data_IF_159964670659
#
_entry.id   IF_159964670659
#
_cell.length_a   1.000
_cell.length_b   1.000
_cell.length_c   1.000
_cell.angle_alpha   90.00
_cell.angle_beta   90.00
_cell.angle_gamma   90.00
#
_symmetry.space_group_name_H-M   'P 1'
#
loop_
_entity.id
_entity.type
_entity.pdbx_description
1 polymer ?
#
# COMPACT_ATOMS: atom_id res chain seq x y z
N UNK A 1 18.76 -1.99 -4.74
CA UNK A 1 18.97 -0.75 -4.86
C UNK A 1 20.01 0.13 -4.06
N UNK A 2 18.85 1.04 -3.14
CA UNK A 2 19.93 1.78 -2.47
C UNK A 2 20.93 1.21 -1.30
N UNK A 3 20.73 -0.40 -0.61
CA UNK A 3 21.46 -0.83 -0.15
C UNK A 3 22.85 -1.47 -1.03
N UNK A 4 22.21 -1.59 -2.28
CA UNK A 4 22.92 -2.31 -2.45
C UNK A 4 24.42 -1.01 -3.91
N UNK A 5 23.65 0.15 -3.45
CA UNK A 5 24.64 1.44 -3.87
C UNK A 5 24.39 2.08 -5.08
N UNK A 6 22.94 1.29 -6.05
CA UNK A 6 23.54 1.26 -7.15
C UNK A 6 21.98 2.45 -7.65
N UNK A 7 21.25 3.05 -6.31
CA UNK A 7 20.51 4.44 -6.02
C UNK A 7 20.95 4.96 -4.83
N UNK A 8 21.46 6.62 -4.66
CA UNK A 8 21.29 7.34 -3.80
C UNK A 8 20.16 7.48 -3.16
N UNK A 9 19.01 7.64 -3.23
CA UNK A 9 18.00 7.54 -2.75
C UNK A 9 16.63 6.91 -3.26
N UNK A 10 15.65 6.67 -3.06
CA UNK A 10 14.24 5.87 -2.73
C UNK A 10 13.18 6.34 -2.60
N UNK A 11 12.47 6.19 -3.21
CA UNK A 11 10.80 6.72 -2.45
C UNK A 11 10.25 5.69 -2.30
N UNK A 12 9.65 4.84 -1.10
CA UNK A 12 9.02 3.62 -1.23
C UNK A 12 7.80 3.59 -0.06
N UNK A 13 6.91 3.07 -0.32
CA UNK A 13 5.75 2.92 0.88
C UNK A 13 6.37 2.18 1.96
N UNK A 14 5.77 3.06 3.12
CA UNK A 14 6.30 2.81 4.29
C UNK A 14 5.71 1.31 4.85
N UNK A 15 4.94 0.69 4.89
CA UNK A 15 4.07 -0.80 5.03
C UNK A 15 4.91 -1.91 4.27
N UNK A 16 5.38 -1.35 2.87
CA UNK A 16 6.56 -1.88 2.33
C UNK A 16 8.10 -2.03 2.52
N UNK A 17 8.59 -0.79 2.83
CA UNK A 17 9.64 -1.25 4.12
C UNK A 17 9.37 -1.34 5.55
N UNK A 18 8.82 -1.69 6.67
CA UNK A 18 8.95 -2.16 7.23
C UNK A 18 8.64 -3.70 7.32
N UNK A 19 7.95 -3.96 6.46
CA UNK A 19 7.92 -5.46 6.03
C UNK A 19 9.31 -5.86 5.54
N UNK A 20 9.91 -5.02 4.35
CA UNK A 20 10.93 -5.74 4.11
C UNK A 20 12.34 -5.48 4.87
N UNK A 21 12.38 -4.82 5.88
CA UNK A 21 13.57 -4.65 6.69
C UNK A 21 13.72 -5.79 7.62
N UNK A 22 12.65 -7.17 7.88
CA UNK A 22 12.75 -8.54 8.60
C UNK A 22 13.73 -9.19 7.49
N UNK A 23 13.89 -8.60 6.31
CA UNK A 23 14.99 -9.94 5.11
C UNK A 23 16.09 -8.73 4.52
N UNK A 24 15.55 -7.55 5.13
CA UNK A 24 17.21 -7.08 4.93
C UNK A 24 18.54 -7.22 5.59
N UNK A 25 19.44 -7.18 5.01
CA UNK A 25 20.69 -7.41 5.41
C UNK A 25 21.14 -6.59 6.84
N UNK A 26 20.92 -6.79 7.91
CA UNK A 26 21.34 -5.85 9.28
C UNK A 26 20.18 -5.12 9.54
N UNK A 27 18.76 -5.80 9.35
CA UNK A 27 17.20 -4.98 9.05
C UNK A 27 17.32 -3.42 8.76
N UNK A 28 18.34 -3.22 7.72
CA UNK A 28 18.31 -2.14 6.72
C UNK A 28 19.26 -0.75 7.76
N UNK A 29 19.99 -1.05 8.74
CA UNK A 29 20.51 -0.15 9.65
C UNK A 29 21.27 1.18 8.33
N UNK A 30 21.74 0.77 7.36
CA UNK A 30 21.91 1.88 6.72
C UNK A 30 21.09 2.57 5.75
N UNK A 31 19.80 2.71 6.03
CA UNK A 31 18.92 3.09 5.55
C UNK A 31 18.57 4.30 6.39
N UNK A 32 18.28 5.47 5.90
CA UNK A 32 18.17 6.43 6.84
C UNK A 32 16.75 7.86 5.82
N UNK A 33 15.78 7.07 6.75
CA UNK A 33 14.57 8.17 6.35
C UNK A 33 14.47 9.62 6.25
N UNK A 34 14.75 10.19 5.24
CA UNK A 34 14.71 11.81 5.06
C UNK A 34 13.36 12.00 5.30
N UNK A 35 12.60 12.06 4.84
CA UNK A 35 11.22 12.66 4.64
C UNK A 35 9.80 11.12 4.96
N UNK A 36 8.63 11.56 5.20
CA UNK A 36 7.43 11.01 5.15
C UNK A 36 6.24 11.55 4.36
N UNK A 37 5.79 11.55 3.59
CA UNK A 37 4.68 11.98 2.94
C UNK A 37 3.25 12.32 3.52
N UNK A 38 3.56 12.03 4.76
CA UNK A 38 1.75 11.73 5.64
C UNK A 38 0.85 10.57 4.99
N UNK A 39 0.12 10.42 5.84
CA UNK A 39 -1.20 9.28 5.71
C UNK A 39 -1.29 9.47 4.08
N UNK A 40 -1.45 8.72 3.36
CA UNK A 40 -2.23 8.41 2.53
C UNK A 40 -3.54 7.78 2.38
N UNK A 41 -4.42 7.64 1.88
CA UNK A 41 -5.90 6.74 1.95
C UNK A 41 -5.39 5.26 1.93
N UNK A 42 -6.04 4.65 2.52
CA UNK A 42 -5.96 3.23 2.60
C UNK A 42 -6.00 2.39 1.20
N UNK A 43 -5.24 1.29 1.66
CA UNK A 43 -5.38 0.58 0.08
C UNK A 43 -6.52 0.15 -0.51
N UNK A 44 -7.24 0.68 -1.72
CA UNK A 44 -8.78 -0.66 -1.69
C UNK A 44 -8.64 -1.45 -2.72
N UNK A 45 -9.56 -1.97 -2.27
CA UNK A 45 -9.94 -3.69 -3.04
C UNK A 45 -11.00 -3.51 -3.73
N UNK A 46 -10.67 -3.13 -5.35
CA UNK A 46 -10.93 -3.02 -6.55
C UNK A 46 -11.90 -4.16 -6.83
N UNK A 47 -13.02 -4.07 -7.37
CA UNK A 47 -14.04 -5.32 -8.15
C UNK A 47 -14.20 -5.14 -9.49
N UNK A 48 -14.23 -6.13 -10.48
CA UNK A 48 -14.52 -5.52 -11.64
C UNK A 48 -16.09 -5.19 -12.19
N UNK A 49 -16.56 -4.28 -12.23
CA UNK A 49 -17.93 -3.75 -12.13
C UNK A 49 -19.03 -4.16 -12.90
N UNK A 50 -18.70 -4.95 -13.66
CA UNK A 50 -19.39 -6.34 -14.61
C UNK A 50 -20.50 -7.25 -13.62
N UNK A 51 -19.11 -7.32 -12.55
CA UNK A 51 -19.80 -8.43 -11.67
C UNK A 51 -21.25 -8.16 -10.94
N UNK A 52 -22.15 -9.00 -11.04
CA UNK A 52 -23.26 -9.15 -10.09
C UNK A 52 -23.58 -8.31 -8.73
N UNK A 53 -24.58 -7.54 -8.79
CA UNK A 53 -24.72 -7.28 -7.22
C UNK A 53 -24.51 -7.81 -6.38
N UNK A 54 -25.08 -8.72 -6.07
CA UNK A 54 -24.90 -10.09 -5.31
C UNK A 54 -24.03 -10.36 -4.79
N UNK A 55 -22.70 -10.68 -6.11
CA UNK A 55 -21.50 -11.18 -5.86
C UNK A 55 -20.58 -10.30 -5.32
N UNK A 56 -20.37 -8.96 -5.57
CA UNK A 56 -20.04 -8.04 -5.10
C UNK A 56 -20.41 -7.54 -3.72
N UNK A 57 -21.35 -7.97 -3.29
CA UNK A 57 -21.93 -7.63 -1.75
C UNK A 57 -21.23 -8.46 -0.66
N UNK A 58 -21.53 -10.39 -1.34
CA UNK A 58 -20.36 -11.36 -0.72
C UNK A 58 -19.12 -11.46 -0.46
N UNK A 59 -18.03 -10.28 -1.31
CA UNK A 59 -16.95 -10.25 -1.72
C UNK A 59 -16.83 -8.94 -0.22
N UNK A 60 -17.78 -7.85 -0.22
CA UNK A 60 -17.72 -7.02 0.46
C UNK A 60 -17.74 -7.28 1.93
N UNK A 61 -18.61 -8.61 2.31
CA UNK A 61 -19.29 -9.22 3.44
C UNK A 61 -17.93 -9.73 3.96
N UNK A 62 -18.08 -10.71 3.21
CA UNK A 62 -16.47 -11.37 3.62
C UNK A 62 -15.27 -10.76 3.77
N UNK A 63 -14.94 -9.87 3.12
CA UNK A 63 -13.17 -8.96 3.82
C UNK A 63 -13.51 -8.58 5.32
N UNK A 64 -14.83 -7.94 5.26
CA UNK A 64 -14.87 -6.88 6.29
C UNK A 64 -15.31 -7.79 7.43
N UNK A 65 -15.23 -9.52 7.22
CA UNK A 65 -15.61 -10.11 8.04
C UNK A 65 -14.85 -10.92 8.34
N UNK A 66 -13.84 -11.12 7.39
CA UNK A 66 -12.53 -12.11 7.79
C UNK A 66 -11.76 -11.60 8.99
N UNK A 67 -11.14 -10.59 9.02
CA UNK A 67 -10.38 -10.44 10.15
C UNK A 67 -10.50 -10.63 11.70
N UNK A 68 -12.17 -11.27 11.96
CA UNK A 68 -12.95 -11.43 12.92
C UNK A 68 -12.76 -12.33 13.52
N UNK A 69 -12.29 -13.64 12.51
CA UNK A 69 -11.75 -15.02 12.76
C UNK A 69 -10.42 -15.23 12.77
N UNK A 70 -10.10 -16.17 14.15
CA UNK A 70 -8.59 -15.89 14.54
C UNK A 70 -7.82 -16.32 13.41
N UNK A 71 -8.32 -17.73 12.68
CA UNK A 71 -7.32 -17.79 11.43
C UNK A 71 -6.80 -16.62 10.56
N UNK A 72 -7.73 -16.06 9.94
CA UNK A 72 -7.10 -14.86 9.22
C UNK A 72 -6.99 -13.61 10.10
N UNK A 73 -7.50 -13.27 10.83
CA UNK A 73 -6.16 -12.14 11.71
C UNK A 73 -4.63 -12.80 12.02
N UNK A 74 -4.48 -14.44 11.62
CA UNK A 74 -3.40 -14.44 11.87
C UNK A 74 -2.19 -14.50 10.86
N UNK A 75 -3.21 -15.26 9.45
CA UNK A 75 -2.66 -14.72 8.19
C UNK A 75 -2.17 -13.22 7.97
N UNK A 76 -3.18 -12.29 7.92
CA UNK A 76 -3.46 -10.77 7.40
C UNK A 76 -2.30 -9.76 8.71
N UNK A 77 -2.37 -10.46 9.69
CA UNK A 77 -1.33 -10.10 10.84
C UNK A 77 0.09 -10.05 10.23
N UNK A 78 0.36 -11.37 9.61
CA UNK A 78 1.96 -11.09 8.52
C UNK A 78 2.23 -10.22 7.84
N UNK A 79 1.22 -9.49 7.15
CA UNK A 79 1.34 -8.67 6.39
C UNK A 79 0.92 -6.75 6.54
N UNK A 80 0.95 -7.03 7.90
CA UNK A 80 0.66 -5.87 8.93
C UNK A 80 -1.26 -5.58 8.78
N UNK A 81 -1.80 -6.28 8.02
CA UNK A 81 -3.32 -5.76 7.82
C UNK A 81 -3.88 -6.17 8.97
N UNK A 82 -4.45 -5.29 9.76
CA UNK A 82 -5.49 -5.39 10.76
C UNK A 82 -6.90 -5.87 11.02
N UNK A 83 -7.31 -4.98 9.77
CA UNK A 83 -8.99 -5.05 9.75
C UNK A 83 -8.77 -4.24 7.74
N UNK A 84 -10.29 -4.66 6.97
CA UNK A 84 -10.70 -3.95 6.35
C UNK A 84 -12.19 -3.09 6.75
N UNK A 85 -12.58 -1.90 6.44
CA UNK A 85 -13.38 -1.04 6.23
C UNK A 85 -14.15 -1.00 5.24
N UNK A 86 -15.43 -0.25 4.85
CA UNK A 86 -16.35 0.20 3.84
C UNK A 86 -15.20 2.05 3.75
N UNK A 87 -14.74 1.95 2.06
CA UNK A 87 -14.68 3.45 1.60
C UNK A 87 -15.28 4.07 0.73
N UNK A 88 -15.74 5.16 0.18
CA UNK A 88 -15.78 5.84 -1.16
C UNK A 88 -14.83 6.55 -1.72
N UNK A 89 -15.54 7.21 -2.56
CA UNK A 89 -14.48 7.85 -3.79
C UNK A 89 -13.97 8.83 -3.13
N UNK A 90 -14.87 9.64 -2.37
CA UNK A 90 -14.29 10.83 -1.25
C UNK A 90 -13.22 10.35 -0.71
N UNK A 91 -12.78 9.20 -0.36
CA UNK A 91 -11.75 9.21 0.52
C UNK A 91 -10.38 9.41 -0.56
N UNK A 92 -10.19 9.18 -1.69
CA UNK A 92 -9.57 9.12 -2.52
C UNK A 92 -9.45 10.62 -3.45
N UNK A 93 -10.51 11.91 -3.32
CA UNK A 93 -10.19 12.96 -3.68
C UNK A 93 -9.55 14.03 -3.41
N UNK A 94 -8.91 13.80 -2.24
CA UNK A 94 -8.33 15.01 -1.56
C UNK A 94 -7.05 15.20 -1.72
N UNK A 95 -6.54 16.04 -1.46
CA UNK A 95 -5.24 16.75 -2.15
C UNK A 95 -3.71 15.99 -1.77
N UNK A 96 -4.16 15.32 -0.61
CA UNK A 96 -3.06 14.06 -0.44
C UNK A 96 -3.25 13.06 -1.38
N UNK A 97 -4.24 12.91 -2.17
CA UNK A 97 -4.19 11.87 -3.17
C UNK A 97 -3.88 12.52 -4.67
N UNK A 98 -4.37 13.44 -4.43
CA UNK A 98 -3.92 14.44 -6.07
C UNK A 98 -2.37 15.11 -6.04
N UNK A 99 -1.50 14.84 -4.83
CA UNK A 99 -0.03 14.84 -4.84
C UNK A 99 0.48 13.81 -6.07
N UNK A 100 -0.22 13.13 -6.62
CA UNK A 100 0.38 12.38 -7.76
C UNK A 100 -0.37 12.36 -8.88
N UNK A 101 -1.39 13.92 -8.85
CA UNK A 101 -1.26 13.93 -10.08
C UNK A 101 -0.87 15.50 -10.66
N UNK A 102 0.49 14.29 -10.08
CA UNK A 102 1.99 15.50 -11.25
C UNK A 102 1.16 15.55 -12.56
N UNK A 103 0.55 16.84 -13.10
CA UNK A 103 0.22 16.32 -14.66
C UNK A 103 1.91 17.46 -15.14
N UNK A 104 3.16 17.08 -14.97
CA UNK A 104 3.80 17.34 -16.03
C UNK A 104 5.61 16.90 -15.64
N UNK A 105 5.16 16.09 -15.23
CA UNK A 105 6.69 15.62 -15.45
C UNK A 105 6.55 14.29 -16.38
N UNK A 106 7.40 14.99 -17.60
CA UNK A 106 7.92 13.70 -18.38
C UNK A 106 8.69 12.60 -17.68
N UNK A 107 8.21 11.83 -18.08
CA UNK A 107 9.13 9.99 -17.47
C UNK A 107 10.09 10.37 -18.83
N UNK A 108 11.31 10.81 -18.28
CA UNK A 108 12.64 10.43 -19.47
C UNK A 108 12.61 9.04 -18.65
N UNK A 109 12.36 8.19 -20.01
CA UNK A 109 12.99 6.68 -19.84
C UNK A 109 14.41 6.72 -19.89
N UNK A 110 15.12 6.74 -18.86
CA UNK A 110 16.53 5.53 -18.85
C UNK A 110 16.48 4.32 -18.77
N UNK A 111 17.22 3.86 -20.27
CA UNK A 111 17.46 2.91 -19.86
C UNK A 111 18.55 2.31 -19.25
N UNK A 112 18.72 1.13 -18.24
CA UNK A 112 19.86 0.49 -17.53
C UNK A 112 20.23 -0.57 -18.53
#
# INVERSE_FOLDING_TARGET
MVLSKQAEWAAVDSTTLLYSKKFMQDGGKDITILETLGRLPPYPVVVNARLPAKTKQAITDALLNLPHTAQWKKRFAKFGVIKFATNSDVAYDGAAAQVRAAAAEKLNVRYY
#
